data_IF_666862563264
#
_entry.id   IF_666862563264
#
_cell.length_a   1.000
_cell.length_b   1.000
_cell.length_c   1.000
_cell.angle_alpha   90.00
_cell.angle_beta   90.00
_cell.angle_gamma   90.00
#
_symmetry.space_group_name_H-M   'P 1'
#
loop_
_entity.id
_entity.type
_entity.pdbx_description
1 polymer ?
#
# COMPACT_ATOMS: atom_id res chain seq x y z
N UNK A 1 19.17 -0.60 -5.40
CA UNK A 1 18.93 0.74 -5.63
C UNK A 1 19.63 1.50 -4.39
N UNK A 2 19.75 2.78 -4.81
CA UNK A 2 20.90 3.34 -4.10
C UNK A 2 19.56 4.71 -3.44
N UNK A 3 20.17 5.60 -1.95
CA UNK A 3 18.81 6.21 -1.98
C UNK A 3 19.07 7.25 -3.02
N UNK A 4 19.49 7.59 -4.16
CA UNK A 4 19.73 8.83 -5.23
C UNK A 4 18.60 8.03 -6.35
N UNK A 5 18.41 6.75 -6.65
CA UNK A 5 17.53 5.80 -7.07
C UNK A 5 16.02 6.34 -7.25
N UNK A 6 16.01 6.05 -5.47
CA UNK A 6 14.46 5.97 -4.90
C UNK A 6 14.50 7.56 -4.64
N UNK A 7 15.37 8.70 -4.27
CA UNK A 7 14.92 9.79 -4.57
C UNK A 7 14.40 10.57 -5.91
N UNK A 8 15.05 9.98 -7.17
CA UNK A 8 14.76 10.07 -8.08
C UNK A 8 13.40 9.69 -8.85
N UNK A 9 13.03 8.00 -8.37
CA UNK A 9 11.92 7.74 -8.85
C UNK A 9 10.79 8.27 -7.75
N UNK A 10 11.07 8.84 -7.30
CA UNK A 10 10.10 9.74 -5.70
C UNK A 10 9.63 10.79 -6.78
N UNK A 11 10.83 11.47 -7.34
CA UNK A 11 10.79 13.00 -7.97
C UNK A 11 9.75 12.86 -9.46
N UNK A 12 9.87 11.79 -9.96
CA UNK A 12 9.65 11.54 -11.32
C UNK A 12 8.30 10.78 -11.35
N UNK A 13 7.52 9.50 -10.37
CA UNK A 13 6.53 8.72 -10.09
C UNK A 13 5.73 9.86 -9.56
N UNK A 14 6.01 10.75 -8.52
CA UNK A 14 5.41 11.53 -7.33
C UNK A 14 4.57 12.96 -7.63
N UNK A 15 5.97 13.62 -8.12
CA UNK A 15 5.92 15.06 -8.41
C UNK A 15 5.73 15.84 -9.55
N UNK A 16 6.06 14.97 -10.52
CA UNK A 16 5.70 15.08 -12.14
C UNK A 16 4.49 15.04 -12.35
N UNK A 17 3.73 13.64 -11.80
CA UNK A 17 2.43 13.32 -11.55
C UNK A 17 1.23 13.66 -11.00
N UNK A 18 1.62 14.79 -9.98
CA UNK A 18 0.67 15.11 -9.31
C UNK A 18 -0.24 14.81 -8.06
N UNK A 19 0.98 13.37 -7.79
CA UNK A 19 0.47 12.50 -6.45
C UNK A 19 0.66 13.46 -4.95
N UNK A 20 0.08 13.02 -4.12
CA UNK A 20 -0.01 13.88 -2.56
C UNK A 20 0.66 12.65 -1.74
N UNK A 21 1.54 11.12 -2.24
CA UNK A 21 1.58 10.28 -1.24
C UNK A 21 2.60 9.03 -2.50
N UNK A 22 4.13 8.76 -1.49
CA UNK A 22 4.69 7.45 -2.08
C UNK A 22 4.82 6.15 -1.22
N UNK A 23 4.53 5.32 -1.46
CA UNK A 23 4.49 4.04 -0.80
C UNK A 23 6.14 3.49 -1.41
N UNK A 24 6.85 2.49 -0.27
CA UNK A 24 8.01 2.50 -0.47
C UNK A 24 8.24 1.55 0.25
N UNK A 25 9.18 0.20 0.32
CA UNK A 25 10.23 -0.64 0.85
C UNK A 25 11.61 -0.29 0.80
N UNK A 26 12.21 0.49 1.61
CA UNK A 26 13.23 0.69 1.75
C UNK A 26 14.48 -0.46 2.08
N UNK A 27 13.44 -1.50 2.72
CA UNK A 27 14.44 -2.69 3.44
C UNK A 27 14.31 -3.65 2.77
N UNK A 28 13.26 -3.38 1.48
CA UNK A 28 13.44 -4.78 0.86
C UNK A 28 14.94 -6.18 0.24
N UNK A 29 15.86 -5.10 -0.31
CA UNK A 29 17.01 -5.57 -0.89
C UNK A 29 17.62 -6.05 0.69
N UNK A 30 17.51 -5.71 2.03
CA UNK A 30 18.13 -6.25 2.82
C UNK A 30 17.66 -7.32 4.03
N UNK A 31 16.64 -7.51 3.17
CA UNK A 31 16.02 -8.71 3.65
C UNK A 31 16.13 -10.14 3.40
N UNK A 32 16.85 -9.99 2.06
CA UNK A 32 17.63 -11.01 1.38
C UNK A 32 16.85 -11.92 0.49
N UNK A 33 15.86 -11.53 0.41
CA UNK A 33 14.39 -12.86 -0.29
C UNK A 33 13.40 -11.69 -0.16
N UNK A 34 12.65 -11.49 -1.43
CA UNK A 34 11.23 -10.63 -1.84
C UNK A 34 9.89 -11.61 -0.53
N UNK A 35 10.30 -12.13 -0.16
CA UNK A 35 8.92 -13.40 0.10
C UNK A 35 9.21 -13.37 1.88
N UNK A 36 8.35 -13.23 2.42
CA UNK A 36 7.98 -13.67 3.79
C UNK A 36 9.06 -13.28 4.97
N UNK A 37 8.37 -13.42 6.43
CA UNK A 37 8.79 -13.41 7.62
C UNK A 37 10.24 -14.25 7.79
N UNK A 38 11.53 -13.65 7.59
CA UNK A 38 12.92 -14.82 8.03
C UNK A 38 13.47 -14.20 9.38
N UNK A 39 13.13 -15.15 9.96
CA UNK A 39 14.17 -14.13 11.52
C UNK A 39 13.52 -13.39 12.31
N UNK A 40 12.88 -11.93 11.31
CA UNK A 40 12.68 -10.92 11.93
C UNK A 40 13.46 -9.59 12.08
N UNK A 41 15.29 -10.18 11.81
CA UNK A 41 16.14 -9.33 12.11
C UNK A 41 16.60 -8.93 10.82
N UNK A 42 16.80 -7.84 10.71
CA UNK A 42 17.62 -6.76 9.89
C UNK A 42 18.97 -6.49 10.26
N UNK A 43 20.45 -6.04 9.74
CA UNK A 43 21.62 -5.42 9.78
C UNK A 43 21.46 -4.42 10.18
N UNK A 44 22.30 -3.78 10.73
CA UNK A 44 22.56 -2.29 11.08
C UNK A 44 23.43 -1.64 10.30
N UNK A 45 23.96 -2.12 9.07
CA UNK A 45 23.69 -1.89 7.72
C UNK A 45 22.35 -1.67 6.74
N UNK A 46 21.92 -2.21 6.87
CA UNK A 46 20.74 -2.60 6.31
C UNK A 46 19.62 -1.40 6.58
N UNK A 47 19.38 -1.39 8.08
CA UNK A 47 18.53 -0.57 8.52
C UNK A 47 19.16 1.18 8.47
N UNK A 48 20.16 1.23 8.35
CA UNK A 48 20.89 2.25 7.95
C UNK A 48 20.42 3.09 6.89
N UNK A 49 20.96 1.78 5.75
CA UNK A 49 20.55 2.40 4.20
C UNK A 49 19.04 2.42 4.02
N UNK A 50 17.98 1.50 4.68
CA UNK A 50 16.80 2.31 4.95
C UNK A 50 16.31 3.26 4.98
N UNK A 51 16.63 3.97 6.78
CA UNK A 51 16.98 5.03 6.99
C UNK A 51 17.68 6.58 6.10
N UNK A 52 18.68 5.84 5.17
CA UNK A 52 19.10 6.96 3.66
C UNK A 52 18.19 7.19 2.60
N UNK A 53 17.60 6.36 2.75
CA UNK A 53 16.63 5.75 1.65
C UNK A 53 15.46 6.61 1.52
N UNK A 54 14.96 6.98 3.02
CA UNK A 54 13.40 7.85 3.23
C UNK A 54 14.44 8.81 3.57
N UNK A 55 15.36 9.20 3.55
CA UNK A 55 15.95 10.99 4.25
C UNK A 55 15.79 11.06 2.39
N UNK A 56 16.80 10.34 1.56
CA UNK A 56 16.70 11.40 0.30
C UNK A 56 15.30 11.21 -0.26
N UNK A 57 14.52 10.82 -0.50
CA UNK A 57 12.84 10.48 -0.32
C UNK A 57 12.48 11.89 0.06
N UNK A 58 12.37 11.83 1.20
CA UNK A 58 12.02 13.10 2.66
C UNK A 58 12.58 14.58 2.03
N UNK A 59 13.61 14.48 2.07
CA UNK A 59 14.78 15.79 1.07
C UNK A 59 14.13 15.81 -0.03
N UNK A 60 13.61 15.07 -1.07
CA UNK A 60 13.48 15.61 -2.71
C UNK A 60 11.73 15.75 -2.64
N UNK A 61 10.81 14.93 -1.79
CA UNK A 61 9.61 15.29 -2.14
C UNK A 61 9.04 16.60 -1.24
N UNK A 62 9.57 16.91 -0.34
CA UNK A 62 9.66 18.03 0.85
C UNK A 62 8.33 16.93 1.85
N UNK A 63 8.19 18.24 2.88
CA UNK A 63 6.65 17.80 4.13
C UNK A 63 5.77 17.69 3.54
N UNK A 64 5.14 18.28 2.54
CA UNK A 64 3.69 18.00 1.92
C UNK A 64 3.42 16.53 1.41
N UNK A 65 4.42 15.88 0.96
CA UNK A 65 3.96 14.53 0.43
C UNK A 65 4.26 13.75 1.57
N UNK A 66 3.01 12.23 1.82
CA UNK A 66 3.06 11.54 2.70
C UNK A 66 4.21 10.83 1.63
N UNK A 67 5.03 9.98 2.99
CA UNK A 67 5.50 8.89 2.90
C UNK A 67 5.54 7.60 3.48
N UNK A 68 4.73 6.05 3.07
CA UNK A 68 4.23 5.47 3.53
C UNK A 68 4.96 4.29 3.36
N UNK A 69 5.31 3.17 4.60
CA UNK A 69 6.48 2.36 4.51
C UNK A 69 5.94 1.15 4.70
N UNK A 70 5.77 0.59 3.89
CA UNK A 70 5.85 -1.00 3.81
C UNK A 70 6.76 -2.08 4.10
N UNK A 71 6.55 -2.70 5.11
CA UNK A 71 7.45 -3.58 5.52
C UNK A 71 7.02 -5.40 5.46
N UNK A 72 6.08 -5.34 5.23
CA UNK A 72 5.81 -6.52 4.11
C UNK A 72 5.83 -8.00 5.24
N UNK A 73 5.61 -7.62 6.41
CA UNK A 73 5.65 -8.45 7.75
C UNK A 73 6.51 -9.27 7.72
N UNK A 74 8.05 -8.60 7.85
CA UNK A 74 9.21 -8.95 7.57
C UNK A 74 9.71 -9.07 8.93
N UNK A 75 9.78 -8.29 9.82
CA UNK A 75 9.94 -8.14 11.23
C UNK A 75 9.52 -9.19 12.39
N UNK A 76 10.19 -9.17 13.60
CA UNK A 76 9.79 -9.72 14.66
C UNK A 76 9.22 -8.40 15.73
N UNK A 77 8.88 -8.14 16.83
CA UNK A 77 8.09 -7.31 17.52
C UNK A 77 8.69 -5.92 17.60
N UNK A 78 10.31 -6.34 18.35
CA UNK A 78 11.37 -5.79 18.82
C UNK A 78 11.82 -4.68 17.28
N UNK A 79 12.13 -5.05 16.39
CA UNK A 79 12.91 -4.79 15.47
C UNK A 79 11.83 -3.88 15.17
N UNK A 80 10.06 -4.26 14.48
CA UNK A 80 8.94 -3.58 14.09
C UNK A 80 8.65 -2.37 14.86
N UNK A 81 8.77 -2.28 15.92
CA UNK A 81 8.74 -1.20 16.97
C UNK A 81 9.53 -0.37 16.62
N UNK A 82 11.01 -0.53 16.85
CA UNK A 82 12.35 0.33 16.75
C UNK A 82 12.69 1.08 15.37
N UNK A 83 11.95 0.02 14.45
CA UNK A 83 12.34 0.86 13.17
C UNK A 83 11.13 1.84 12.34
N UNK A 84 9.89 1.13 13.09
CA UNK A 84 8.63 2.47 12.80
C UNK A 84 8.82 3.51 13.93
N UNK A 85 8.88 3.44 15.17
CA UNK A 85 9.68 4.80 16.34
C UNK A 85 10.59 5.66 15.33
N UNK A 86 11.61 4.84 15.05
CA UNK A 86 12.53 5.82 14.34
C UNK A 86 12.47 6.49 13.25
N UNK A 87 11.59 5.73 11.76
CA UNK A 87 10.88 5.94 10.81
C UNK A 87 10.36 7.36 10.95
N UNK A 88 9.05 7.17 11.72
CA UNK A 88 8.00 8.67 12.43
C UNK A 88 8.74 9.39 13.23
N UNK A 89 9.54 9.02 13.90
CA UNK A 89 10.27 10.59 14.67
C UNK A 89 10.75 11.13 13.66
N UNK A 90 12.31 10.56 12.74
CA UNK A 90 12.78 11.32 11.81
C UNK A 90 12.48 11.39 10.62
N UNK A 91 11.18 11.26 9.90
CA UNK A 91 10.80 11.51 8.85
C UNK A 91 9.30 11.64 8.40
N UNK A 92 8.62 11.57 9.65
CA UNK A 92 7.02 11.79 9.69
C UNK A 92 6.35 10.99 8.47
N UNK A 93 6.80 10.01 8.82
CA UNK A 93 6.22 9.07 8.08
C UNK A 93 4.36 8.90 8.32
N UNK A 94 3.48 8.77 7.27
CA UNK A 94 2.24 8.47 7.07
C UNK A 94 1.63 7.23 7.53
N UNK A 95 2.15 6.17 7.38
CA UNK A 95 2.36 4.99 8.23
C UNK A 95 3.22 3.83 8.30
N UNK A 96 3.35 3.20 9.03
CA UNK A 96 4.08 1.69 8.67
C UNK A 96 3.04 0.39 8.67
N UNK A 97 3.27 -0.18 7.47
CA UNK A 97 2.28 -1.16 6.88
C UNK A 97 3.44 -2.17 7.11
N UNK A 98 2.69 -3.13 7.64
CA UNK A 98 2.94 -5.16 7.91
C UNK A 98 3.87 -4.82 8.53
N UNK A 99 3.82 -4.59 9.77
CA UNK A 99 4.82 -4.49 10.86
C UNK A 99 5.03 -5.91 11.17
N UNK A 100 4.97 -6.46 10.94
CA UNK A 100 4.53 -8.41 11.27
C UNK A 100 4.17 -9.15 10.80
N UNK A 101 4.33 -10.91 10.37
CA UNK A 101 3.60 -11.25 9.97
C UNK A 101 1.70 -11.29 9.64
N UNK A 102 1.13 -11.24 8.95
CA UNK A 102 -0.76 -11.21 9.35
C UNK A 102 -1.16 -12.03 10.38
N UNK A 103 -0.39 -13.45 9.86
CA UNK A 103 -1.14 -14.60 11.23
C UNK A 103 -1.09 -14.12 12.75
N UNK A 104 -0.11 -13.15 13.17
CA UNK A 104 0.81 -12.36 14.42
C UNK A 104 -0.20 -11.74 14.75
N UNK A 105 -1.51 -11.66 14.96
CA UNK A 105 -2.48 -11.11 15.72
C UNK A 105 -2.30 -10.60 16.82
N UNK A 106 -1.59 -11.44 17.92
CA UNK A 106 -0.87 -10.80 19.21
C UNK A 106 0.44 -10.25 18.96
N UNK A 107 1.02 -10.53 18.06
CA UNK A 107 2.45 -9.60 17.47
C UNK A 107 1.86 -8.41 17.30
N UNK A 108 1.24 -7.92 16.05
CA UNK A 108 0.45 -7.27 15.64
C UNK A 108 0.02 -5.53 17.14
N UNK A 109 -0.45 -6.40 18.01
CA UNK A 109 -1.34 -5.59 19.14
C UNK A 109 -0.03 -5.68 20.07
N UNK A 110 0.87 -5.90 20.12
CA UNK A 110 2.41 -5.64 21.04
C UNK A 110 3.08 -4.41 20.06
N UNK A 111 2.81 -4.13 18.75
CA UNK A 111 4.06 -3.26 17.76
C UNK A 111 2.73 -2.51 18.26
N UNK A 112 1.43 -2.61 17.59
CA UNK A 112 0.36 -1.21 18.13
C UNK A 112 0.34 -0.51 19.70
N UNK A 113 0.68 -1.82 20.40
CA UNK A 113 0.91 -0.90 21.72
C UNK A 113 1.96 -0.18 22.33
N UNK A 114 3.47 0.07 21.27
CA UNK A 114 4.58 0.90 21.67
C UNK A 114 5.19 1.44 20.53
N UNK A 115 4.23 1.60 19.57
CA UNK A 115 5.15 2.38 18.97
C UNK A 115 3.82 3.82 18.94
N UNK A 116 4.46 4.77 18.05
CA UNK A 116 4.11 5.90 17.51
C UNK A 116 3.56 6.36 16.53
N UNK A 117 4.28 5.37 15.25
CA UNK A 117 3.60 5.63 13.84
C UNK A 117 1.85 5.25 13.63
N UNK A 118 1.93 5.55 13.17
CA UNK A 118 0.35 4.60 12.42
C UNK A 118 0.84 3.28 12.03
N UNK A 119 -0.17 2.49 12.34
CA UNK A 119 0.01 1.35 11.41
C UNK A 119 -0.75 1.26 10.28
N UNK A 120 -0.80 0.52 9.08
CA UNK A 120 -1.59 0.01 8.24
C UNK A 120 -1.42 -1.47 7.77
N UNK A 121 -2.71 -2.52 7.79
CA UNK A 121 -2.14 -3.53 7.55
C UNK A 121 -3.87 -4.02 7.03
N UNK A 122 -3.36 -5.27 5.50
CA UNK A 122 -5.03 -5.60 5.26
C UNK A 122 -4.47 -6.40 3.52
N UNK A 123 -3.36 -6.11 3.41
CA UNK A 123 -3.24 -6.68 1.76
C UNK A 123 -3.35 -8.57 1.61
N UNK A 124 -2.76 -8.90 2.78
CA UNK A 124 -2.51 -10.23 3.24
C UNK A 124 -3.97 -10.94 4.15
N UNK A 125 -4.85 -10.11 4.26
CA UNK A 125 -5.76 -10.46 4.86
C UNK A 125 -7.35 -11.11 3.62
N UNK A 126 -8.21 -12.15 4.06
CA UNK A 126 -9.28 -12.78 3.14
C UNK A 126 -10.15 -12.20 4.01
N UNK A 127 -11.03 -11.88 2.55
CA UNK A 127 -12.72 -11.23 3.47
C UNK A 127 -13.30 -10.51 4.56
N UNK A 128 -14.01 -10.25 4.88
CA UNK A 128 -14.08 -9.37 6.20
C UNK A 128 -13.99 -10.19 7.57
N UNK A 129 -14.03 -11.41 7.39
CA UNK A 129 -13.96 -11.88 8.53
C UNK A 129 -12.33 -12.21 9.62
N UNK A 130 -11.46 -11.90 8.56
CA UNK A 130 -9.96 -11.18 8.98
C UNK A 130 -9.48 -9.93 9.67
N UNK A 131 -10.40 -9.04 8.80
CA UNK A 131 -10.75 -7.64 9.20
C UNK A 131 -11.42 -7.42 11.00
N UNK A 132 -12.53 -8.24 11.09
CA UNK A 132 -13.21 -8.20 12.22
C UNK A 132 -11.78 -7.91 13.84
N UNK A 133 -11.18 -8.94 13.55
CA UNK A 133 -10.41 -9.31 15.08
C UNK A 133 -9.23 -7.74 14.80
N UNK A 134 -9.01 -6.96 13.56
CA UNK A 134 -8.26 -5.74 13.67
C UNK A 134 -9.37 -4.55 13.84
N UNK A 135 -10.39 -4.70 13.50
CA UNK A 135 -11.18 -3.13 14.08
C UNK A 135 -11.68 -3.49 15.43
N UNK A 136 -11.77 -4.60 16.01
CA UNK A 136 -12.89 -4.77 17.38
C UNK A 136 -11.41 -4.37 18.41
N UNK A 137 -10.25 -5.02 18.20
CA UNK A 137 -8.75 -4.82 18.86
C UNK A 137 -8.28 -3.44 18.61
N UNK A 138 -9.13 -2.54 17.80
CA UNK A 138 -7.99 -1.10 17.38
C UNK A 138 -6.74 -1.54 16.64
N UNK A 139 -6.24 -2.11 15.94
CA UNK A 139 -4.79 -2.88 15.63
C UNK A 139 -4.22 -2.21 14.67
N UNK A 140 -5.24 -1.13 14.05
CA UNK A 140 -3.94 -0.59 12.68
C UNK A 140 -5.29 1.28 12.61
N UNK A 141 -4.55 1.72 12.30
CA UNK A 141 -4.87 3.25 12.00
C UNK A 141 -5.51 3.53 10.45
N UNK A 142 -4.98 2.41 9.45
CA UNK A 142 -5.74 2.08 8.18
C UNK A 142 -5.61 0.98 7.99
N UNK A 143 -7.13 0.42 7.13
CA UNK A 143 -6.78 -0.61 6.91
C UNK A 143 -6.63 -0.56 5.14
N UNK A 144 -5.71 -1.69 4.45
CA UNK A 144 -5.53 -1.61 2.91
C UNK A 144 -5.93 -3.14 2.54
N UNK A 145 -7.24 -2.99 2.40
CA UNK A 145 -7.58 -4.61 1.33
C UNK A 145 -7.71 -4.53 -0.10
N UNK A 146 -7.19 -5.95 -0.37
CA UNK A 146 -7.20 -5.97 -1.94
C UNK A 146 -8.21 -6.26 -2.54
N UNK A 147 -8.64 -5.70 -3.38
CA UNK A 147 -9.81 -6.06 -4.10
C UNK A 147 -10.34 -8.02 -4.67
N UNK A 148 -9.29 -8.05 -5.33
CA UNK A 148 -9.00 -9.43 -5.77
C UNK A 148 -9.23 -10.71 -4.16
N UNK A 149 -8.22 -10.52 -3.58
CA UNK A 149 -7.74 -11.14 -2.35
C UNK A 149 -9.04 -11.16 -1.92
N UNK A 150 -9.59 -10.50 -1.27
CA UNK A 150 -10.79 -10.29 0.09
C UNK A 150 -11.93 -10.86 -0.70
N UNK A 151 -12.23 -11.18 -2.13
CA UNK A 151 -13.32 -11.39 -2.53
C UNK A 151 -14.24 -10.88 -3.63
N UNK A 152 -13.62 -9.55 -3.99
CA UNK A 152 -14.67 -8.92 -4.92
C UNK A 152 -14.99 -7.45 -4.47
N UNK A 153 -15.72 -6.71 -5.29
CA UNK A 153 -16.21 -5.81 -5.36
C UNK A 153 -17.43 -5.31 -4.46
N UNK A 154 -18.34 -6.79 -3.66
CA UNK A 154 -19.23 -6.64 -3.42
C UNK A 154 -18.31 -6.91 -1.43
N UNK A 155 -17.26 -7.39 -1.69
CA UNK A 155 -16.16 -7.69 -0.27
C UNK A 155 -15.67 -6.88 0.36
N UNK A 156 -15.05 -5.86 -0.36
CA UNK A 156 -14.13 -4.98 -0.10
C UNK A 156 -14.97 -3.99 0.37
N UNK A 157 -15.96 -3.52 -0.24
CA UNK A 157 -17.03 -2.27 -0.06
C UNK A 157 -17.98 -3.05 1.47
N UNK A 158 -17.87 -3.80 1.87
CA UNK A 158 -18.60 -3.96 3.38
C UNK A 158 -17.19 -4.10 3.84
N UNK A 159 -16.06 -4.39 4.34
CA UNK A 159 -14.98 -4.16 4.56
C UNK A 159 -14.56 -3.25 4.71
N UNK A 160 -15.12 -1.52 4.05
CA UNK A 160 -14.94 -0.29 4.09
C UNK A 160 -16.05 0.18 5.14
N UNK A 161 -17.04 -0.45 5.11
CA UNK A 161 -18.55 0.08 5.89
C UNK A 161 -18.15 -0.82 7.10
N UNK A 162 -17.79 -1.99 7.27
CA UNK A 162 -17.15 -2.18 8.48
C UNK A 162 -16.15 -1.54 9.27
N UNK A 163 -15.13 -0.89 8.49
CA UNK A 163 -14.19 -0.01 8.75
C UNK A 163 -14.87 1.68 9.42
N UNK A 164 -15.76 1.91 8.12
CA UNK A 164 -16.62 3.19 8.86
C UNK A 164 -16.85 3.21 10.04
N UNK A 165 -17.54 2.25 10.65
CA UNK A 165 -17.87 2.27 11.89
C UNK A 165 -17.31 2.54 12.92
N UNK A 166 -15.99 1.82 12.81
CA UNK A 166 -14.85 2.33 13.63
C UNK A 166 -13.85 3.44 13.76
N UNK A 167 -14.25 4.11 12.48
CA UNK A 167 -13.56 5.10 12.42
C UNK A 167 -12.37 4.91 11.66
N UNK A 168 -12.04 3.85 10.92
CA UNK A 168 -10.75 3.96 10.27
C UNK A 168 -10.64 4.00 8.79
N UNK A 169 -10.08 4.63 8.58
CA UNK A 169 -10.04 4.76 6.78
C UNK A 169 -9.27 3.39 6.14
N UNK A 170 -9.73 3.59 4.82
CA UNK A 170 -9.26 2.47 3.97
C UNK A 170 -8.50 3.24 2.48
N UNK A 171 -7.44 2.41 2.43
CA UNK A 171 -6.54 2.71 1.40
C UNK A 171 -6.58 1.66 0.68
N UNK A 172 -7.14 0.92 -0.50
CA UNK A 172 -6.85 -0.46 -0.98
C UNK A 172 -5.53 -0.49 -1.68
N UNK A 173 -4.87 -1.93 -1.30
CA UNK A 173 -4.17 -2.49 -2.33
C UNK A 173 -4.51 -2.85 -3.33
N UNK A 174 -3.28 -2.78 -4.36
CA UNK A 174 -3.64 -3.04 -6.22
C UNK A 174 -2.65 -3.43 -6.78
N UNK A 175 -1.20 -3.66 -5.77
CA UNK A 175 -0.12 -4.42 -6.66
C UNK A 175 0.23 -5.79 -6.27
N UNK A 176 0.17 -6.83 -7.03
CA UNK A 176 0.79 -6.34 -8.36
C UNK A 176 -0.47 -6.96 -9.17
N UNK A 177 -1.64 -6.01 -9.00
CA UNK A 177 -2.75 -6.56 -9.87
C UNK A 177 -3.04 -5.97 -10.75
N UNK A 178 -4.08 -6.60 -12.06
CA UNK A 178 -4.50 -5.63 -13.17
C UNK A 178 -5.31 -4.47 -13.14
N UNK A 179 -5.29 -3.96 -14.88
CA UNK A 179 -6.31 -3.04 -14.95
C UNK A 179 -7.47 -3.05 -14.22
N UNK A 180 -7.97 -3.66 -14.70
CA UNK A 180 -9.77 -4.19 -14.16
C UNK A 180 -9.56 -4.18 -12.23
N UNK A 181 -8.67 -4.85 -11.43
CA UNK A 181 -8.46 -4.68 -10.33
C UNK A 181 -8.71 -3.02 -9.83
N UNK A 182 -7.39 -2.26 -10.61
CA UNK A 182 -7.36 -0.77 -10.01
C UNK A 182 -8.85 -0.42 -10.38
N UNK A 183 -9.19 -0.80 -11.36
CA UNK A 183 -10.57 0.08 -11.72
C UNK A 183 -11.80 0.14 -11.02
N UNK A 184 -11.87 -1.21 -10.43
CA UNK A 184 -12.72 -1.82 -9.52
C UNK A 184 -12.85 -1.09 -7.85
N UNK A 185 -11.60 -1.14 -7.84
CA UNK A 185 -11.07 -0.28 -6.73
C UNK A 185 -11.39 1.16 -6.06
N UNK A 186 -11.33 1.72 -7.68
CA UNK A 186 -11.91 3.13 -7.62
C UNK A 186 -12.78 3.45 -7.75
N UNK A 187 -13.75 2.55 -8.02
CA UNK A 187 -15.65 2.38 -8.61
C UNK A 187 -15.78 2.49 -7.26
N UNK A 188 -15.49 1.56 -6.29
CA UNK A 188 -15.60 1.22 -4.73
C UNK A 188 -15.38 2.21 -4.03
N UNK A 189 -14.34 2.71 -3.89
CA UNK A 189 -13.91 3.72 -3.25
C UNK A 189 -14.37 5.26 -3.66
N UNK A 190 -14.79 5.61 -4.94
CA UNK A 190 -15.62 6.79 -5.01
C UNK A 190 -16.79 6.22 -4.18
N UNK A 191 -17.59 5.64 -3.60
CA UNK A 191 -18.51 4.91 -2.81
C UNK A 191 -18.28 4.88 -1.68
N UNK A 192 -17.51 4.93 -1.06
CA UNK A 192 -17.27 5.05 0.32
C UNK A 192 -16.90 6.22 0.98
N UNK A 193 -17.25 6.67 2.10
CA UNK A 193 -16.79 8.01 2.73
C UNK A 193 -15.48 8.04 3.51
N UNK A 194 -15.50 6.65 4.16
CA UNK A 194 -13.79 6.47 4.50
C UNK A 194 -12.99 6.09 3.70
N UNK A 195 -12.64 6.61 2.69
CA UNK A 195 -11.67 6.47 1.55
C UNK A 195 -10.67 7.41 1.52
N UNK A 196 -9.37 6.86 1.61
CA UNK A 196 -8.00 7.67 2.31
C UNK A 196 -7.31 7.93 0.59
N UNK A 197 -6.66 6.90 0.15
CA UNK A 197 -5.47 6.52 -0.87
C UNK A 197 -5.85 5.39 -1.59
N UNK A 198 -5.39 5.46 -3.13
CA UNK A 198 -5.89 4.56 -4.03
C UNK A 198 -4.32 4.03 -3.98
N UNK A 199 -3.98 2.78 -4.42
CA UNK A 199 -2.31 2.20 -4.05
C UNK A 199 -2.34 2.17 -6.13
N UNK A 200 -1.44 2.86 -6.85
CA UNK A 200 -0.96 2.15 -7.85
C UNK A 200 0.64 2.46 -8.16
N UNK A 201 1.05 1.62 -9.62
CA UNK A 201 2.66 1.76 -9.29
C UNK A 201 2.32 2.64 -11.02
N UNK A 202 3.57 3.40 -11.49
CA UNK A 202 3.47 4.19 -12.72
C UNK A 202 4.31 2.91 -13.69
N UNK A 203 5.03 2.04 -13.05
CA UNK A 203 5.39 0.49 -13.98
C UNK A 203 4.76 0.22 -14.74
N UNK A 204 3.36 0.27 -14.27
CA UNK A 204 2.69 -1.17 -14.38
C UNK A 204 1.29 -0.36 -15.37
N UNK A 205 1.19 0.96 -15.03
CA UNK A 205 0.46 2.14 -16.27
C UNK A 205 0.72 1.53 -17.89
N UNK A 206 1.78 1.46 -18.20
CA UNK A 206 1.85 1.26 -20.10
C UNK A 206 1.19 -0.39 -19.90
N UNK A 207 1.69 -1.39 -19.36
CA UNK A 207 1.38 -2.53 -19.59
C UNK A 207 -0.64 -2.89 -19.63
N UNK A 208 -0.97 -2.18 -18.26
CA UNK A 208 -2.37 -2.39 -18.10
C UNK A 208 -3.07 -1.97 -19.21
N UNK A 209 -2.34 -0.05 -20.01
CA UNK A 209 -3.17 0.15 -20.52
C UNK A 209 -3.46 -0.47 -22.20
N UNK A 210 -2.15 -1.54 -22.20
CA UNK A 210 -2.06 -2.22 -23.55
C UNK A 210 -3.12 -3.31 -23.33
N UNK A 211 -3.53 -3.93 -22.20
CA UNK A 211 -4.50 -4.86 -22.23
C UNK A 211 -5.78 -4.41 -22.08
N UNK A 212 -6.77 -2.97 -22.32
CA UNK A 212 -7.27 -2.17 -22.41
C UNK A 212 -7.83 -2.13 -24.06
N UNK A 213 -9.42 -2.27 -24.67
CA UNK A 213 -9.54 -1.26 -25.71
C UNK A 213 -9.20 -0.04 -25.65
N UNK A 214 -9.61 0.90 -24.59
CA UNK A 214 -9.24 2.53 -24.32
C UNK A 214 -8.61 2.21 -22.75
N UNK A 215 -7.59 3.53 -22.82
CA UNK A 215 -6.72 3.30 -22.07
C UNK A 215 -7.51 3.73 -20.51
N UNK A 216 -7.04 3.91 -19.23
CA UNK A 216 -7.58 4.53 -18.05
C UNK A 216 -6.26 5.73 -17.99
N UNK A 217 -6.95 6.79 -17.28
CA UNK A 217 -6.06 7.98 -17.07
C UNK A 217 -5.89 8.39 -15.92
N UNK A 218 -4.60 8.06 -15.43
CA UNK A 218 -4.11 8.72 -14.33
C UNK A 218 -3.91 10.42 -14.45
N UNK A 219 -4.22 11.04 -13.73
CA UNK A 219 -3.85 12.67 -13.94
C UNK A 219 -4.26 13.64 -12.94
N UNK A 220 -2.80 14.30 -12.76
CA UNK A 220 -2.87 14.77 -11.51
C UNK A 220 -2.99 14.50 -10.24
N UNK A 221 -2.34 13.18 -9.82
CA UNK A 221 -2.41 12.66 -9.07
C UNK A 221 -3.91 11.60 -8.89
N UNK A 222 -5.00 11.76 -9.82
CA UNK A 222 -6.19 10.70 -9.70
C UNK A 222 -6.32 9.74 -11.02
N UNK A 223 -7.30 8.92 -10.53
CA UNK A 223 -7.71 8.38 -11.67
C UNK A 223 -9.11 8.58 -12.23
N UNK A 224 -8.97 8.55 -13.60
CA UNK A 224 -10.51 9.39 -14.08
C UNK A 224 -11.13 7.78 -14.32
N UNK A 225 -12.13 7.97 -13.90
CA UNK A 225 -13.29 7.13 -14.29
C UNK A 225 -14.48 8.05 -15.13
N UNK A 226 -14.82 6.81 -16.05
CA UNK A 226 -15.97 6.92 -16.98
C UNK A 226 -17.32 6.37 -16.32
N UNK A 227 -18.04 7.05 -17.22
CA UNK A 227 -20.16 6.48 -17.05
C UNK A 227 -20.33 5.75 -17.91
N UNK A 228 -19.49 4.97 -18.43
CA UNK A 228 -19.80 3.44 -19.18
C UNK A 228 -20.39 2.63 -18.27
N UNK A 229 -20.96 1.43 -18.88
CA UNK A 229 -22.22 0.63 -17.69
C UNK A 229 -20.87 -0.58 -17.51
N UNK A 230 -21.01 -0.99 -16.35
CA UNK A 230 -20.03 -2.16 -15.84
C UNK A 230 -18.90 -1.25 -15.02
N UNK A 231 -17.76 -1.72 -15.18
CA UNK A 231 -16.41 -0.94 -14.81
C UNK A 231 -16.26 0.28 -15.76
N UNK A 232 -16.62 0.47 -17.22
CA UNK A 232 -16.40 1.53 -17.82
C UNK A 232 -15.29 1.26 -18.81
N UNK A 233 -14.50 -0.31 -18.72
CA UNK A 233 -13.30 -0.15 -19.49
C UNK A 233 -13.59 -1.62 -19.73
N UNK A 234 -13.37 -1.87 -21.21
CA UNK A 234 -13.04 -3.47 -22.15
C UNK A 234 -12.11 -3.66 -21.82
N UNK A 235 -11.44 -5.36 -21.48
CA UNK A 235 -10.65 -5.67 -22.39
C UNK A 235 -10.19 -6.09 -23.63
N UNK A 236 -9.01 -5.71 -24.17
CA UNK A 236 -8.90 -6.20 -25.36
C UNK A 236 -8.41 -7.95 -25.53
N UNK A 237 -9.76 -8.60 -25.75
CA UNK A 237 -9.21 -9.73 -25.80
C UNK A 237 -8.30 -10.87 -26.71
N UNK A 238 -7.99 -9.92 -28.02
CA UNK A 238 -6.80 -10.40 -28.98
C UNK A 238 -5.68 -10.10 -27.98
N UNK A 239 -5.24 -9.33 -27.32
CA UNK A 239 -4.24 -9.40 -26.22
C UNK A 239 -4.02 -10.13 -24.88
N UNK A 240 -5.02 -10.84 -24.60
CA UNK A 240 -4.89 -11.59 -23.91
C UNK A 240 -4.23 -12.91 -24.16
N UNK A 241 -4.85 -13.37 -25.40
CA UNK A 241 -4.31 -14.78 -25.51
C UNK A 241 -2.71 -14.69 -26.32
N UNK A 242 -2.00 -13.32 -26.28
CA UNK A 242 -0.52 -13.67 -26.43
C UNK A 242 0.20 -13.74 -24.97
N UNK A 243 -0.28 -13.99 -23.89
CA UNK A 243 -0.32 -14.09 -22.76
C UNK A 243 -0.32 -16.20 -22.27
N UNK A 244 -0.91 -16.44 -22.60
CA UNK A 244 -1.09 -17.77 -22.16
C UNK A 244 -0.52 -18.69 -23.60
#
# INVERSE_FOLDING_TARGET
>A
YTPEEYANAAKINVLENGHTACKLDPFLEMTQYHTMYQDGFISEEGEQLGYDIVAAVRDTVGPEIEILIDAHGHYNVPNAVRISNNLYERFNIAWFEEPVPPEGINALKQVKQNTNAPICVGERLYTRADFIPILENNLADFIMPDTIWTGGISEIKKIATMAEAYYIPVAPHVIPGGPLELIAAAHVMSSVPNFYKLEHSHAFIPEHNNLLKEPYLIKDGHIHLNNKPGLGFELDESKLEEIV
#
